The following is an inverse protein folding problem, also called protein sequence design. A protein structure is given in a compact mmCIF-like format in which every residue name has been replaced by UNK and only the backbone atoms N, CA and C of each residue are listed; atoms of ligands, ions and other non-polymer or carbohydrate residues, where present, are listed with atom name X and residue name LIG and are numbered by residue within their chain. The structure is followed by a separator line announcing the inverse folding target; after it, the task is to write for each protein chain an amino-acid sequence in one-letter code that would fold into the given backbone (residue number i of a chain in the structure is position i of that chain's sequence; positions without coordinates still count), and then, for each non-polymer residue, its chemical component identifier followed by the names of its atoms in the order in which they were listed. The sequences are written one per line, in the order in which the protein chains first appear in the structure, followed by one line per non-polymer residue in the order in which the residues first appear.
data_IF_961744687663
#
_entry.id   IF_961744687663
#
_cell.length_a   1.000
_cell.length_b   1.000
_cell.length_c   1.000
_cell.angle_alpha   90.00
_cell.angle_beta   90.00
_cell.angle_gamma   90.00
#
_symmetry.space_group_name_H-M   'P 1'
#
loop_
_entity.id
_entity.type
_entity.pdbx_description
1 polymer ?
#
# COMPACT_ATOMS: atom_id res chain seq x y z
N UNK A 1 -39.31 -35.28 4.53
CA UNK A 1 -37.96 -35.54 4.88
C UNK A 1 -37.72 -33.72 4.68
N UNK A 2 -37.20 -33.19 6.49
CA UNK A 2 -37.34 -31.99 6.59
C UNK A 2 -36.74 -32.17 8.22
N UNK A 3 -35.47 -32.02 8.21
CA UNK A 3 -34.95 -32.19 9.53
C UNK A 3 -34.46 -30.80 9.49
N UNK A 4 -34.97 -30.29 10.80
CA UNK A 4 -34.61 -29.05 11.78
C UNK A 4 -33.98 -29.17 12.90
N UNK A 5 -32.88 -28.83 13.43
CA UNK A 5 -32.50 -28.38 14.98
C UNK A 5 -32.04 -27.69 15.26
N UNK A 6 -32.34 -26.46 15.81
CA UNK A 6 -32.42 -26.06 17.35
C UNK A 6 -31.70 -26.73 17.91
N UNK A 7 -31.01 -25.63 18.62
CA UNK A 7 -30.41 -26.16 19.93
C UNK A 7 -30.74 -25.03 20.80
N UNK A 8 -30.39 -24.86 22.10
CA UNK A 8 -31.10 -23.97 22.90
C UNK A 8 -30.18 -23.94 24.40
N UNK A 9 -30.04 -22.31 24.82
CA UNK A 9 -29.38 -22.30 26.11
C UNK A 9 -29.60 -23.37 27.00
N UNK A 10 -28.57 -23.38 28.34
CA UNK A 10 -28.99 -23.52 29.42
C UNK A 10 -27.04 -23.24 30.30
N UNK A 11 -27.03 -22.34 31.26
CA UNK A 11 -26.59 -22.60 32.54
C UNK A 11 -26.54 -23.15 33.29
N UNK A 12 -24.87 -23.85 33.87
CA UNK A 12 -24.76 -24.13 34.95
C UNK A 12 -23.49 -24.11 35.55
N UNK A 13 -23.28 -23.07 37.00
CA UNK A 13 -22.25 -22.27 37.62
C UNK A 13 -22.15 -23.54 38.91
N UNK A 14 -21.58 -24.44 39.00
CA UNK A 14 -21.02 -25.06 40.57
C UNK A 14 -19.37 -25.46 40.37
N UNK A 15 -18.06 -25.48 40.94
CA UNK A 15 -17.76 -25.12 42.27
C UNK A 15 -17.08 -26.21 43.01
N UNK A 16 -15.70 -26.39 43.04
CA UNK A 16 -15.26 -26.98 43.83
C UNK A 16 -15.03 -28.22 44.03
N UNK A 17 -14.09 -28.80 43.94
CA UNK A 17 -13.55 -30.31 44.63
C UNK A 17 -12.34 -31.00 44.21
N UNK A 18 -11.59 -30.91 45.03
CA UNK A 18 -10.59 -32.01 45.01
C UNK A 18 -10.72 -33.41 44.76
N UNK A 19 -9.87 -33.96 44.27
CA UNK A 19 -9.19 -35.45 44.63
C UNK A 19 -9.48 -36.54 43.42
N UNK A 20 -8.78 -37.37 43.05
CA UNK A 20 -8.89 -38.79 43.43
C UNK A 20 -8.73 -39.81 42.08
N UNK A 21 -7.55 -40.37 41.42
CA UNK A 21 -6.95 -41.69 40.54
C UNK A 21 -8.40 -42.59 40.40
N UNK A 22 -7.70 -42.79 38.62
CA UNK A 22 -6.97 -44.38 38.41
C UNK A 22 -7.00 -44.57 37.20
N UNK A 23 -5.78 -45.17 37.05
CA UNK A 23 -5.55 -46.06 35.94
C UNK A 23 -6.24 -46.15 34.92
N UNK A 24 -5.25 -46.39 33.82
CA UNK A 24 -4.70 -47.92 32.94
C UNK A 24 -3.19 -47.86 32.10
N UNK A 25 -2.84 -49.06 32.64
CA UNK A 25 -1.85 -49.37 32.10
C UNK A 25 -1.42 -49.37 30.26
N UNK A 26 0.13 -49.27 29.90
CA UNK A 26 0.84 -49.98 30.27
C UNK A 26 2.09 -50.55 29.30
N UNK A 27 3.14 -51.32 30.02
CA UNK A 27 4.26 -52.04 29.30
C UNK A 27 4.68 -51.90 28.02
N UNK A 28 6.43 -51.87 27.75
CA UNK A 28 7.08 -53.13 29.04
C UNK A 28 8.14 -52.92 29.55
N UNK A 29 9.21 -53.34 30.29
CA UNK A 29 10.47 -52.79 31.20
C UNK A 29 11.55 -54.26 30.52
N UNK A 30 12.23 -53.56 30.88
CA UNK A 30 13.55 -54.68 31.32
C UNK A 30 14.77 -54.21 31.24
N UNK A 31 15.36 -53.89 32.90
CA UNK A 31 15.90 -55.03 33.56
C UNK A 31 17.21 -54.79 33.53
N UNK A 32 18.52 -54.32 34.71
CA UNK A 32 18.25 -54.53 36.33
C UNK A 32 19.73 -54.07 36.91
N UNK A 33 19.47 -53.95 38.41
CA UNK A 33 20.10 -54.37 39.48
C UNK A 33 21.84 -52.77 39.47
N UNK A 34 21.60 -51.71 40.64
CA UNK A 34 22.09 -52.22 41.27
C UNK A 34 21.29 -51.24 43.46
N UNK A 35 21.34 -51.26 44.45
CA UNK A 35 20.57 -50.51 45.21
C UNK A 35 21.66 -49.37 45.82
N UNK A 36 21.07 -48.26 46.53
CA UNK A 36 22.00 -47.36 47.03
C UNK A 36 22.82 -46.81 46.73
N UNK A 37 22.44 -45.34 46.29
CA UNK A 37 22.96 -43.90 46.38
C UNK A 37 22.16 -43.03 45.44
N UNK A 38 21.31 -41.60 46.59
CA UNK A 38 20.59 -40.94 46.02
C UNK A 38 21.51 -40.21 44.78
N UNK A 39 21.23 -39.22 43.53
CA UNK A 39 22.01 -39.24 42.28
C UNK A 39 22.66 -37.31 43.74
N UNK A 40 23.63 -37.24 43.33
CA UNK A 40 23.99 -35.82 43.52
C UNK A 40 22.90 -35.08 42.61
N UNK A 41 22.96 -33.43 43.58
CA UNK A 41 21.75 -32.69 42.69
C UNK A 41 22.49 -32.53 41.19
N UNK A 42 21.81 -32.43 40.45
CA UNK A 42 22.15 -32.03 39.19
C UNK A 42 22.40 -30.85 39.55
N UNK A 43 23.71 -29.80 39.64
CA UNK A 43 23.88 -28.74 39.08
C UNK A 43 24.07 -28.50 37.87
N UNK A 44 23.03 -28.11 36.98
CA UNK A 44 23.60 -27.22 35.59
C UNK A 44 23.83 -26.37 35.93
N UNK A 45 24.93 -26.88 35.27
CA UNK A 45 26.06 -26.06 34.78
C UNK A 45 25.75 -25.07 33.70
N UNK A 46 25.48 -24.18 34.08
CA UNK A 46 24.71 -23.01 33.28
C UNK A 46 25.50 -22.52 32.17
N UNK A 47 27.05 -23.09 32.25
CA UNK A 47 28.12 -22.54 30.88
C UNK A 47 28.20 -23.86 29.68
N UNK A 48 27.26 -24.47 29.68
CA UNK A 48 27.20 -25.58 28.36
C UNK A 48 26.08 -25.60 27.49
N UNK A 49 25.31 -24.48 28.05
CA UNK A 49 24.11 -24.00 26.99
C UNK A 49 23.97 -22.91 26.86
N UNK A 50 24.63 -22.34 25.67
CA UNK A 50 23.97 -20.59 25.05
C UNK A 50 22.90 -21.16 25.05
N UNK A 51 21.94 -20.32 26.04
CA UNK A 51 20.87 -20.29 25.86
C UNK A 51 20.47 -19.19 24.57
N UNK A 52 19.63 -19.70 23.43
CA UNK A 52 19.09 -19.06 22.45
C UNK A 52 18.03 -18.24 23.11
N UNK A 53 18.45 -17.24 23.53
CA UNK A 53 17.50 -15.84 23.74
C UNK A 53 17.72 -15.25 22.50
N UNK A 54 16.31 -15.04 21.77
CA UNK A 54 16.16 -14.52 20.56
C UNK A 54 15.88 -13.06 20.93
N UNK A 55 17.24 -12.37 21.06
CA UNK A 55 17.44 -10.78 20.98
C UNK A 55 17.42 -10.55 19.77
N UNK A 56 16.34 -9.84 20.05
CA UNK A 56 16.45 -8.91 18.14
C UNK A 56 17.05 -7.81 17.64
N UNK A 57 17.67 -8.49 16.50
CA UNK A 57 17.78 -7.16 16.06
C UNK A 57 17.00 -6.83 15.10
N UNK A 58 16.69 -5.74 14.95
CA UNK A 58 16.04 -4.64 14.20
C UNK A 58 16.67 -4.53 12.93
N UNK A 59 16.30 -4.91 11.51
CA UNK A 59 16.89 -4.55 10.36
C UNK A 59 15.68 -2.98 9.75
N UNK A 60 16.33 -1.91 9.76
CA UNK A 60 15.73 -0.51 10.08
C UNK A 60 15.94 -0.29 8.79
N UNK A 61 14.72 -0.13 7.67
CA UNK A 61 14.74 0.59 6.47
C UNK A 61 14.34 2.04 6.75
N UNK A 62 15.24 3.15 6.31
CA UNK A 62 15.54 4.10 6.45
C UNK A 62 14.75 4.56 4.72
N UNK A 63 13.51 4.07 4.84
CA UNK A 63 12.79 5.56 4.30
C UNK A 63 11.97 5.87 5.11
N UNK A 64 11.64 7.20 4.54
CA UNK A 64 11.16 8.34 5.45
C UNK A 64 9.10 8.00 5.69
N UNK A 65 8.75 6.94 4.87
CA UNK A 65 7.52 6.71 4.78
C UNK A 65 6.96 4.99 5.13
N UNK A 66 8.07 4.30 4.92
CA UNK A 66 7.13 2.95 4.85
C UNK A 66 6.79 2.10 6.41
N UNK A 67 5.81 2.01 6.28
CA UNK A 67 5.67 0.39 7.34
C UNK A 67 6.08 -0.55 7.08
N UNK A 68 6.26 -0.95 8.46
CA UNK A 68 6.71 -2.97 8.41
C UNK A 68 5.39 -3.68 7.70
N UNK A 69 5.60 -4.11 6.28
CA UNK A 69 4.83 -5.02 5.42
C UNK A 69 4.32 -4.61 4.17
N UNK A 70 5.05 -3.25 4.00
CA UNK A 70 4.72 -2.33 3.01
C UNK A 70 5.05 -3.15 1.99
N UNK A 71 5.06 -2.91 0.28
CA UNK A 71 5.91 -3.11 -0.62
C UNK A 71 5.90 -2.00 -1.39
N UNK A 72 7.46 -1.43 -1.90
CA UNK A 72 7.65 -0.36 -2.84
C UNK A 72 7.35 -0.70 -4.18
N UNK A 73 6.46 0.22 -4.76
CA UNK A 73 6.76 0.35 -6.67
C UNK A 73 8.21 0.66 -6.21
N UNK A 74 8.79 -0.13 -7.36
CA UNK A 74 9.74 -0.29 -8.23
C UNK A 74 9.78 1.04 -8.93
N UNK A 75 11.15 2.04 -9.52
CA UNK A 75 10.47 2.68 -10.85
C UNK A 75 10.79 1.66 -12.29
N UNK A 76 10.36 2.33 -12.74
CA UNK A 76 9.94 1.82 -14.55
C UNK A 76 11.42 1.48 -14.87
N UNK A 77 12.41 0.57 -15.52
CA UNK A 77 13.54 -0.18 -15.36
C UNK A 77 14.63 0.24 -15.33
N UNK A 78 14.49 0.50 -14.05
CA UNK A 78 15.45 0.96 -13.09
C UNK A 78 15.61 0.27 -12.11
N UNK A 79 16.89 0.60 -10.92
CA UNK A 79 17.16 -0.79 -9.90
C UNK A 79 16.76 -0.11 -9.25
N UNK A 80 16.01 -1.44 -7.98
CA UNK A 80 15.81 -0.37 -6.99
C UNK A 80 16.82 -0.13 -5.66
N UNK A 81 16.59 1.12 -5.42
CA UNK A 81 17.58 1.61 -4.00
C UNK A 81 17.04 1.98 -3.09
N UNK A 82 17.77 1.34 -1.70
CA UNK A 82 17.29 1.51 -0.35
C UNK A 82 18.43 1.33 0.21
N UNK A 83 17.82 2.00 1.38
CA UNK A 83 18.90 1.82 2.99
C UNK A 83 18.40 0.89 3.63
N UNK A 84 19.31 0.49 3.76
CA UNK A 84 18.47 -1.23 5.34
C UNK A 84 19.71 -0.48 6.35
N UNK A 85 19.58 -0.31 7.29
CA UNK A 85 20.22 0.07 8.64
C UNK A 85 20.40 -1.15 9.85
N UNK A 86 20.79 -1.48 10.42
CA UNK A 86 21.04 -2.16 11.93
C UNK A 86 20.28 -1.57 12.65
N UNK A 87 19.71 -1.96 13.69
CA UNK A 87 19.44 -1.44 15.00
C UNK A 87 19.42 -2.73 16.25
N UNK A 88 19.94 -2.54 17.31
CA UNK A 88 19.91 -3.44 18.28
C UNK A 88 18.72 -2.86 19.23
N UNK A 89 17.85 -4.16 18.74
CA UNK A 89 16.67 -3.59 20.03
C UNK A 89 16.55 -4.70 20.79
N UNK A 90 16.69 -4.45 22.14
CA UNK A 90 16.59 -5.58 23.16
C UNK A 90 15.70 -5.74 23.75
N UNK A 91 14.62 -6.51 24.03
CA UNK A 91 13.35 -7.00 24.39
C UNK A 91 13.83 -7.39 26.47
N UNK A 92 12.88 -6.81 26.76
CA UNK A 92 12.92 -5.95 28.13
C UNK A 92 13.79 -7.52 29.78
N UNK A 93 12.82 -8.64 28.72
CA UNK A 93 13.75 -10.06 29.43
C UNK A 93 15.18 -10.30 29.10
N UNK A 94 15.84 -9.87 28.07
CA UNK A 94 17.55 -9.86 27.69
C UNK A 94 18.24 -9.96 28.76
N UNK A 95 18.89 -11.03 28.71
CA UNK A 95 19.72 -11.00 30.37
C UNK A 95 20.72 -9.40 30.48
N UNK A 96 20.84 -9.35 31.98
CA UNK A 96 21.52 -7.93 31.97
C UNK A 96 22.56 -7.84 31.46
N UNK A 97 23.42 -8.76 31.32
CA UNK A 97 24.70 -8.93 30.45
C UNK A 97 24.83 -8.40 29.09
N UNK A 98 24.04 -8.87 28.54
CA UNK A 98 23.83 -8.31 27.56
C UNK A 98 23.64 -6.55 26.95
N UNK A 99 22.18 -6.73 28.19
CA UNK A 99 21.79 -5.23 28.02
C UNK A 99 23.04 -4.65 28.53
N UNK A 100 23.94 -4.85 29.21
CA UNK A 100 25.46 -4.07 29.74
C UNK A 100 26.36 -4.06 28.59
N UNK A 101 26.19 -5.03 27.64
CA UNK A 101 27.28 -4.99 26.91
C UNK A 101 26.94 -4.17 25.81
N UNK A 102 25.95 -4.07 25.33
CA UNK A 102 25.42 -3.54 23.81
C UNK A 102 25.48 -1.82 24.33
N UNK A 103 24.75 -1.43 25.34
CA UNK A 103 24.64 -0.31 25.93
C UNK A 103 26.12 0.32 26.27
N UNK A 104 27.40 -0.30 26.20
CA UNK A 104 28.98 0.31 26.50
C UNK A 104 29.51 -0.05 25.27
N UNK A 105 29.15 -1.12 24.28
CA UNK A 105 29.53 -0.93 22.60
C UNK A 105 29.53 0.11 21.97
N UNK A 106 29.39 1.25 21.78
CA UNK A 106 29.25 1.98 20.36
C UNK A 106 29.70 1.56 18.93
N UNK A 107 28.52 1.92 18.24
CA UNK A 107 28.58 0.89 17.09
C UNK A 107 28.63 -0.63 16.61
N UNK A 108 27.88 -1.51 17.38
CA UNK A 108 28.14 -2.72 17.58
C UNK A 108 27.01 -2.75 15.58
N UNK A 109 26.21 -2.10 15.38
CA UNK A 109 25.18 -2.28 14.59
C UNK A 109 26.53 -2.36 13.20
N UNK A 110 27.23 -1.52 13.09
CA UNK A 110 28.41 -1.87 11.96
C UNK A 110 29.10 -2.86 11.83
N UNK A 111 29.06 -4.22 12.91
CA UNK A 111 29.38 -4.90 12.81
C UNK A 111 28.40 -6.32 12.89
N UNK A 112 27.27 -5.99 12.50
CA UNK A 112 26.20 -6.49 12.02
C UNK A 112 26.07 -7.36 10.79
N UNK A 113 26.63 -8.61 10.83
CA UNK A 113 26.43 -9.64 9.53
C UNK A 113 25.82 -9.62 8.78
N UNK A 114 24.98 -8.90 7.57
CA UNK A 114 23.76 -8.72 7.04
C UNK A 114 23.92 -10.11 5.75
N UNK A 115 23.22 -11.21 5.87
CA UNK A 115 22.84 -11.74 4.54
C UNK A 115 21.78 -11.63 4.07
N UNK A 116 21.12 -12.00 2.48
CA UNK A 116 20.01 -11.58 2.13
C UNK A 116 19.64 -12.78 0.87
N UNK A 117 18.96 -12.85 0.61
CA UNK A 117 17.93 -13.76 -0.25
C UNK A 117 16.61 -12.72 -1.07
N UNK A 118 16.69 -13.72 -2.11
CA UNK A 118 15.56 -13.14 -3.61
C UNK A 118 14.67 -14.16 -3.37
N UNK A 119 13.34 -14.31 -3.53
CA UNK A 119 12.56 -15.15 -4.56
C UNK A 119 12.82 -15.14 -5.89
N UNK A 120 12.68 -14.14 -6.33
CA UNK A 120 13.18 -14.26 -7.94
C UNK A 120 14.22 -14.00 -8.31
N UNK A 121 15.57 -14.32 -7.80
CA UNK A 121 16.77 -14.08 -7.74
C UNK A 121 17.02 -12.45 -7.77
N UNK A 122 18.55 -12.22 -8.82
CA UNK A 122 18.84 -10.88 -9.15
C UNK A 122 20.17 -10.71 -8.61
N UNK A 123 20.73 -9.52 -8.57
CA UNK A 123 22.18 -8.82 -8.42
C UNK A 123 21.59 -7.82 -7.00
N UNK A 124 22.04 -8.03 -5.92
CA UNK A 124 22.43 -7.08 -4.95
C UNK A 124 23.77 -6.18 -4.58
N UNK A 125 23.90 -4.99 -4.56
CA UNK A 125 25.33 -4.33 -4.54
C UNK A 125 24.91 -3.44 -3.80
N UNK A 126 26.09 -3.38 -2.55
CA UNK A 126 25.86 -3.03 -1.31
C UNK A 126 27.27 -1.57 -1.77
N UNK A 127 26.61 -0.47 -0.99
CA UNK A 127 27.88 0.85 -1.50
C UNK A 127 28.33 1.45 -0.60
N UNK A 128 28.03 0.54 0.60
CA UNK A 128 28.70 1.09 2.16
C UNK A 128 27.07 1.38 3.11
N UNK A 129 27.47 2.18 4.07
CA UNK A 129 26.57 3.23 4.65
C UNK A 129 25.36 2.34 5.14
N UNK A 130 24.97 1.25 5.15
CA UNK A 130 23.58 0.41 4.32
C UNK A 130 22.89 0.84 3.18
N UNK A 131 23.31 1.52 2.05
CA UNK A 131 22.81 1.81 0.98
C UNK A 131 22.66 0.17 0.16
N UNK A 132 22.09 0.21 -0.99
CA UNK A 132 21.78 -0.96 -1.51
C UNK A 132 21.04 -0.60 -2.58
N UNK A 133 21.91 -1.68 -3.93
CA UNK A 133 21.05 -1.09 -5.48
C UNK A 133 20.63 -2.64 -5.53
N UNK A 134 19.16 -3.24 -5.84
CA UNK A 134 18.88 -4.98 -5.91
C UNK A 134 18.29 -4.23 -7.80
N UNK A 135 18.67 -5.34 -8.52
CA UNK A 135 18.48 -5.74 -9.82
C UNK A 135 17.67 -7.15 -10.00
N UNK A 136 16.37 -7.11 -10.02
CA UNK A 136 15.89 -8.33 -10.00
C UNK A 136 16.38 -9.36 -11.99
N UNK A 137 16.01 -10.81 -11.70
CA UNK A 137 16.63 -11.13 -12.89
C UNK A 137 15.63 -11.37 -13.51
N UNK A 138 13.92 -11.12 -13.01
CA UNK A 138 13.32 -10.43 -14.15
C UNK A 138 12.66 -8.96 -13.81
N UNK A 139 12.01 -8.51 -15.03
CA UNK A 139 11.33 -7.70 -14.77
C UNK A 139 9.71 -8.02 -14.92
N UNK A 140 8.95 -7.19 -13.49
CA UNK A 140 7.55 -7.37 -13.86
C UNK A 140 6.70 -8.30 -12.26
N UNK A 141 6.19 -7.95 -11.19
CA UNK A 141 5.68 -8.54 -10.72
C UNK A 141 6.44 -8.66 -9.21
N UNK A 142 5.78 -8.94 -8.08
CA UNK A 142 6.18 -9.01 -6.82
C UNK A 142 7.49 -9.53 -6.35
N UNK A 143 8.52 -8.97 -5.94
CA UNK A 143 9.75 -9.38 -5.36
C UNK A 143 10.27 -9.41 -4.00
N UNK A 144 10.31 -10.28 -3.39
CA UNK A 144 10.45 -10.50 -1.45
C UNK A 144 12.14 -10.58 -1.10
N UNK A 145 13.19 -9.70 -1.19
CA UNK A 145 14.04 -9.44 -0.41
C UNK A 145 13.87 -9.54 0.84
N UNK A 146 14.44 -11.01 1.58
CA UNK A 146 14.96 -11.26 2.75
C UNK A 146 16.12 -11.19 3.18
N UNK A 147 16.23 -10.49 4.73
CA UNK A 147 17.39 -10.06 5.30
C UNK A 147 17.54 -10.60 6.63
N UNK A 148 19.09 -11.53 7.24
CA UNK A 148 19.18 -11.45 8.04
C UNK A 148 20.06 -10.78 8.55
N UNK A 149 19.94 -10.34 10.07
CA UNK A 149 21.33 -9.65 10.76
C UNK A 149 22.06 -10.82 11.33
N UNK A 150 23.34 -10.75 11.74
CA UNK A 150 23.80 -11.63 12.92
C UNK A 150 24.62 -10.64 13.48
N UNK A 151 24.81 -10.87 14.99
CA UNK A 151 26.04 -10.13 15.76
C UNK A 151 26.03 -11.04 15.95
N UNK A 152 27.39 -11.75 16.41
CA UNK A 152 28.05 -13.12 17.30
C UNK A 152 28.97 -12.84 17.71
N UNK A 153 28.62 -12.56 19.77
CA UNK A 153 29.48 -12.75 20.34
C UNK A 153 30.29 -14.16 20.86
N UNK A 154 30.43 -15.02 20.44
CA UNK A 154 30.65 -16.23 20.64
C UNK A 154 32.09 -16.77 21.31
N UNK A 155 33.15 -15.73 20.53
CA UNK A 155 34.36 -15.53 21.39
C UNK A 155 34.69 -14.26 22.57
N UNK A 156 33.33 -14.42 23.48
CA UNK A 156 33.31 -13.43 24.79
C UNK A 156 33.39 -14.94 25.85
N UNK A 157 34.54 -14.53 26.50
CA UNK A 157 34.87 -16.03 27.90
C UNK A 157 33.79 -15.36 28.57
N UNK A 158 33.08 -16.27 28.85
CA UNK A 158 32.35 -16.81 30.21
C UNK A 158 30.47 -16.60 29.92
N UNK A 159 30.72 -15.35 28.93
CA UNK A 159 28.67 -15.32 28.77
C UNK A 159 29.17 -14.71 26.83
N UNK A 160 29.42 -16.22 26.06
CA UNK A 160 29.00 -15.88 25.02
C UNK A 160 27.43 -15.57 24.25
N UNK A 161 27.26 -14.75 23.45
CA UNK A 161 25.76 -14.59 22.84
C UNK A 161 25.68 -14.41 21.84
N UNK A 162 24.63 -14.56 20.65
CA UNK A 162 24.45 -14.16 19.59
C UNK A 162 23.48 -13.77 19.46
N UNK A 163 23.10 -12.09 18.62
CA UNK A 163 21.58 -11.41 18.59
C UNK A 163 21.66 -11.70 16.80
N UNK A 164 20.26 -11.97 16.49
CA UNK A 164 19.77 -11.98 15.23
C UNK A 164 18.37 -11.47 15.03
N UNK A 165 18.34 -11.37 13.60
CA UNK A 165 16.95 -10.76 12.92
C UNK A 165 16.45 -10.56 11.99
N UNK A 166 15.53 -10.56 11.47
CA UNK A 166 15.35 -11.33 10.24
C UNK A 166 13.89 -9.91 10.03
N UNK A 167 14.72 -9.20 8.15
CA UNK A 167 13.08 -8.27 7.87
C UNK A 167 12.88 -9.12 5.99
N UNK A 168 11.90 -8.55 5.75
CA UNK A 168 11.65 -8.75 4.44
C UNK A 168 11.20 -7.47 3.52
N UNK A 169 12.27 -7.13 2.67
CA UNK A 169 11.55 -5.90 1.80
C UNK A 169 10.40 -6.54 0.49
N UNK A 170 9.40 -5.87 0.73
CA UNK A 170 8.83 -6.38 -0.86
C UNK A 170 8.88 -5.32 -1.86
N UNK A 171 9.10 -5.70 -2.99
CA UNK A 171 8.96 -4.75 -3.96
C UNK A 171 7.81 -5.39 -4.97
N UNK A 172 7.66 -4.27 -5.63
CA UNK A 172 6.23 -4.79 -6.76
C UNK A 172 7.05 -3.76 -8.13
N UNK A 173 7.56 -4.49 -9.20
CA UNK A 173 8.24 -4.22 -10.63
C UNK A 173 7.80 -3.88 -11.21
N UNK A 174 7.56 -3.29 -12.03
CA UNK A 174 6.70 -3.00 -13.11
C UNK A 174 7.02 -4.19 -14.55
N UNK A 175 5.93 -4.18 -15.28
CA UNK A 175 6.24 -5.12 -16.59
C UNK A 175 6.38 -4.49 -17.27
N UNK A 176 7.82 -4.21 -18.27
CA UNK A 176 7.69 -3.73 -19.66
C UNK A 176 6.62 -4.80 -20.64
N UNK A 177 6.17 -3.47 -21.21
CA UNK A 177 4.71 -3.41 -22.06
C UNK A 177 4.94 -4.56 -23.41
N UNK A 178 6.61 -4.62 -23.98
CA UNK A 178 6.82 -5.82 -24.52
C UNK A 178 6.58 -7.44 -24.25
N UNK A 179 6.74 -7.21 -22.65
CA UNK A 179 6.60 -7.96 -21.96
C UNK A 179 5.74 -8.51 -21.64
N UNK A 180 4.35 -7.69 -21.88
CA UNK A 180 3.02 -7.89 -21.19
C UNK A 180 2.56 -9.43 -22.23
N UNK A 181 1.57 -10.28 -21.37
CA UNK A 181 1.26 -11.03 -21.96
C UNK A 181 0.05 -10.53 -23.41
N UNK A 182 0.13 -11.13 -24.62
CA UNK A 182 -0.68 -10.71 -25.86
C UNK A 182 -2.05 -10.43 -25.34
N UNK A 183 -2.89 -11.01 -24.73
CA UNK A 183 -4.39 -11.02 -24.53
C UNK A 183 -4.48 -10.08 -23.73
N UNK A 184 -3.55 -9.44 -22.55
CA UNK A 184 -3.89 -8.69 -21.47
C UNK A 184 -3.64 -7.64 -22.39
N UNK A 185 -2.39 -7.12 -23.24
CA UNK A 185 -2.62 -5.91 -24.01
C UNK A 185 -3.73 -5.78 -25.08
N UNK A 186 -4.60 -6.85 -25.39
CA UNK A 186 -5.87 -6.74 -26.26
C UNK A 186 -6.70 -6.34 -25.28
N UNK A 187 -6.73 -6.87 -23.98
CA UNK A 187 -8.06 -6.52 -22.72
C UNK A 187 -7.57 -4.76 -22.61
N UNK A 188 -6.33 -4.37 -22.47
CA UNK A 188 -6.02 -3.15 -21.94
C UNK A 188 -6.59 -2.30 -23.71
N UNK A 189 -6.23 -2.50 -24.45
CA UNK A 189 -6.55 -1.93 -25.89
C UNK A 189 -5.67 -0.87 -26.48
N UNK A 190 -5.92 -0.41 -27.34
CA UNK A 190 -5.16 0.82 -28.24
C UNK A 190 -5.13 2.27 -27.51
N UNK A 191 -3.99 2.48 -26.77
CA UNK A 191 -3.93 4.38 -26.16
C UNK A 191 -3.88 4.89 -27.36
N UNK A 192 -4.78 5.84 -26.69
CA UNK A 192 -5.10 7.04 -27.93
C UNK A 192 -3.73 8.08 -28.17
N UNK A 193 -3.88 8.15 -29.18
CA UNK A 193 -2.81 9.23 -30.21
C UNK A 193 -2.68 10.67 -29.80
N UNK A 194 -2.14 11.53 -29.51
CA UNK A 194 -2.88 12.68 -29.90
C UNK A 194 -1.92 13.14 -30.97
N UNK A 195 -3.42 13.69 -32.01
CA UNK A 195 -2.91 14.35 -33.22
C UNK A 195 -2.56 15.81 -33.06
N UNK A 196 -1.77 16.24 -33.99
CA UNK A 196 -1.36 17.47 -34.34
C UNK A 196 -2.16 18.57 -34.52
N UNK A 197 -3.32 18.41 -34.69
CA UNK A 197 -4.49 19.57 -34.84
C UNK A 197 -5.39 19.73 -32.92
N UNK A 198 -5.13 18.68 -32.16
CA UNK A 198 -5.67 18.73 -30.76
C UNK A 198 -5.52 20.15 -30.12
N UNK A 199 -6.51 19.92 -29.19
CA UNK A 199 -5.98 21.22 -28.27
C UNK A 199 -4.77 20.50 -27.23
N UNK A 200 -4.65 19.00 -27.08
CA UNK A 200 -3.68 18.65 -26.25
C UNK A 200 -2.44 18.36 -27.32
N UNK A 201 -1.77 18.80 -28.40
CA UNK A 201 -0.88 18.66 -28.89
C UNK A 201 0.28 19.26 -28.52
N UNK A 202 -0.13 20.61 -27.80
CA UNK A 202 1.28 21.30 -27.37
C UNK A 202 1.92 20.18 -25.79
N UNK A 203 0.97 19.78 -25.31
CA UNK A 203 1.08 18.50 -24.24
C UNK A 203 1.40 17.45 -24.71
N UNK A 204 1.59 16.43 -25.72
CA UNK A 204 1.56 15.33 -26.21
C UNK A 204 2.85 14.09 -25.72
N UNK A 205 3.94 14.72 -24.42
CA UNK A 205 4.76 14.27 -24.02
C UNK A 205 4.15 13.57 -23.02
N UNK A 206 3.29 13.92 -22.31
CA UNK A 206 2.62 13.61 -21.50
C UNK A 206 0.77 12.90 -21.63
N UNK A 207 0.72 12.85 -22.54
CA UNK A 207 -0.51 11.56 -22.92
C UNK A 207 0.35 10.52 -23.91
N UNK A 208 1.61 10.27 -23.78
CA UNK A 208 2.56 8.89 -23.87
C UNK A 208 2.07 7.41 -23.68
N UNK A 209 1.67 7.08 -24.42
CA UNK A 209 1.42 5.64 -23.94
C UNK A 209 2.29 4.97 -22.88
N UNK A 210 2.10 4.46 -21.70
CA UNK A 210 2.63 4.02 -20.08
C UNK A 210 3.47 3.03 -21.07
N UNK A 211 4.99 2.93 -20.70
CA UNK A 211 6.17 2.08 -21.03
C UNK A 211 6.13 0.22 -19.97
N UNK A 212 5.68 0.66 -19.04
CA UNK A 212 5.44 -0.53 -18.13
C UNK A 212 4.55 -0.44 -17.47
N UNK A 213 3.51 -1.47 -16.82
CA UNK A 213 2.40 -1.76 -16.07
C UNK A 213 2.64 -2.68 -14.64
N UNK A 214 1.91 -2.61 -13.77
CA UNK A 214 1.93 -3.20 -12.75
C UNK A 214 1.68 -4.36 -12.83
N UNK A 215 1.70 -5.55 -12.45
CA UNK A 215 0.55 -6.74 -12.16
C UNK A 215 0.02 -7.09 -11.16
N UNK A 216 -1.58 -7.13 -11.14
CA UNK A 216 -2.25 -7.31 -9.87
C UNK A 216 -2.88 -8.38 -10.07
N UNK A 217 -3.12 -9.63 -9.04
CA UNK A 217 -3.05 -10.49 -9.05
C UNK A 217 -3.19 -11.03 -7.74
N UNK A 218 -3.96 -12.04 -7.48
CA UNK A 218 -4.59 -13.01 -6.13
C UNK A 218 -3.65 -12.62 -5.29
N UNK A 219 -2.35 -12.54 -5.35
CA UNK A 219 -1.20 -12.44 -4.28
C UNK A 219 -1.10 -10.90 -3.89
N UNK A 220 -0.79 -10.27 -5.12
CA UNK A 220 -0.21 -8.67 -4.41
C UNK A 220 -1.83 -7.47 -4.66
N UNK A 221 -2.70 -8.02 -4.94
CA UNK A 221 -3.47 -6.97 -4.97
C UNK A 221 -3.94 -6.34 -3.37
N UNK A 222 -3.73 -7.23 -2.13
CA UNK A 222 -3.86 -6.44 -0.99
C UNK A 222 -2.73 -6.08 -0.34
N UNK A 223 -1.72 -5.67 -1.00
CA UNK A 223 -0.16 -5.31 -0.90
C UNK A 223 -0.47 -4.12 -0.56
N UNK A 224 -0.24 -3.65 0.89
CA UNK A 224 -0.08 -2.02 1.09
C UNK A 224 1.21 -1.42 -0.02
N UNK A 225 1.10 -0.48 -0.89
CA UNK A 225 1.97 0.06 -1.58
C UNK A 225 2.24 1.71 -1.23
N UNK A 226 1.16 1.94 -0.12
CA UNK A 226 1.44 3.37 0.86
C UNK A 226 0.73 3.32 2.56
N UNK A 227 1.13 3.74 3.47
CA UNK A 227 0.13 3.95 4.72
C UNK A 227 -1.25 3.68 4.61
N UNK A 228 -1.89 3.94 3.69
CA UNK A 228 -3.42 4.22 3.92
C UNK A 228 -4.30 3.91 2.12
N UNK A 229 -3.49 3.10 1.39
CA UNK A 229 -3.94 2.41 0.15
C UNK A 229 -2.96 0.84 -0.34
N UNK A 230 -3.72 -0.20 -0.63
CA UNK A 230 -3.31 -1.10 -1.01
C UNK A 230 -3.73 -1.17 -2.74
N UNK A 231 -3.03 -1.92 -3.39
CA UNK A 231 -2.39 -2.24 -4.89
C UNK A 231 -3.40 -2.27 -5.90
N UNK A 232 -4.57 -3.13 -5.27
CA UNK A 232 -6.23 -3.33 -5.53
C UNK A 232 -6.57 -1.74 -5.57
N UNK A 233 -6.64 -1.35 -4.87
CA UNK A 233 -7.48 0.66 -5.03
C UNK A 233 -7.20 1.19 -6.17
N UNK A 234 -5.87 0.68 -6.87
CA UNK A 234 -5.97 1.24 -8.28
C UNK A 234 -6.14 0.21 -9.51
N UNK A 235 -6.66 -0.83 -9.35
CA UNK A 235 -6.76 -1.64 -10.56
C UNK A 235 -8.25 -1.28 -11.14
N UNK A 236 -8.61 -1.80 -12.17
CA UNK A 236 -10.22 -1.89 -12.66
C UNK A 236 -11.25 -2.94 -11.77
N UNK A 237 -11.43 -2.42 -10.42
CA UNK A 237 -12.38 -3.19 -10.15
C UNK A 237 -14.13 -3.11 -10.76
N UNK A 238 -14.58 -3.86 -11.75
CA UNK A 238 -16.14 -4.14 -11.71
C UNK A 238 -16.16 -5.05 -10.89
N UNK A 239 -17.11 -5.56 -10.06
CA UNK A 239 -17.30 -6.67 -9.61
C UNK A 239 -18.86 -6.24 -8.81
N UNK A 240 -19.96 -5.34 -9.88
CA UNK A 240 -21.14 -5.71 -9.32
C UNK A 240 -22.26 -6.03 -10.02
N UNK A 241 -21.67 -7.36 -10.30
CA UNK A 241 -23.31 -8.42 -11.11
C UNK A 241 -23.86 -7.89 -12.20
N UNK A 242 -23.32 -8.10 -13.47
CA UNK A 242 -24.06 -8.22 -14.49
C UNK A 242 -23.62 -9.64 -15.05
N UNK A 243 -24.04 -10.52 -15.21
CA UNK A 243 -23.56 -12.20 -16.07
C UNK A 243 -22.44 -11.47 -17.42
N UNK A 244 -23.05 -10.46 -17.89
CA UNK A 244 -22.14 -9.92 -19.28
C UNK A 244 -20.70 -9.08 -18.77
N UNK A 245 -20.34 -8.62 -17.76
CA UNK A 245 -19.26 -8.12 -17.31
C UNK A 245 -17.86 -8.92 -18.06
N UNK A 246 -17.21 -8.08 -18.64
CA UNK A 246 -16.40 -8.48 -19.78
C UNK A 246 -15.44 -9.16 -19.26
N UNK A 247 -15.02 -10.06 -19.51
CA UNK A 247 -13.77 -11.03 -19.09
C UNK A 247 -12.21 -10.25 -18.79
N UNK A 248 -12.37 -8.78 -18.85
CA UNK A 248 -11.34 -8.03 -18.85
C UNK A 248 -11.13 -7.90 -17.68
N UNK A 249 -11.81 -8.13 -16.61
CA UNK A 249 -11.44 -7.66 -14.80
C UNK A 249 -11.61 -9.05 -14.04
N UNK A 250 -11.10 -10.11 -14.48
CA UNK A 250 -10.20 -11.14 -14.24
C UNK A 250 -8.94 -10.91 -13.62
N UNK A 251 -8.36 -11.23 -12.33
CA UNK A 251 -7.04 -11.51 -12.34
C UNK A 251 -6.50 -12.64 -12.91
N UNK A 252 -5.00 -12.46 -13.55
CA UNK A 252 -4.28 -10.74 -13.07
C UNK A 252 -4.52 -9.90 -14.41
N UNK A 253 -4.68 -8.69 -13.61
CA UNK A 253 -4.87 -7.38 -14.14
C UNK A 253 -3.38 -6.73 -14.88
N UNK A 254 -3.26 -5.90 -15.61
CA UNK A 254 -2.10 -5.19 -15.95
C UNK A 254 -2.30 -3.90 -16.05
N UNK A 255 -2.25 -3.09 -15.04
CA UNK A 255 -2.06 -1.47 -14.31
C UNK A 255 -1.09 -0.29 -15.19
N UNK A 256 -1.71 0.37 -14.91
CA UNK A 256 -0.68 1.61 -15.23
C UNK A 256 -0.60 2.39 -13.43
N UNK A 257 0.25 2.76 -13.03
CA UNK A 257 0.13 3.55 -12.22
C UNK A 257 1.32 4.77 -11.33
N UNK A 258 0.74 5.62 -11.60
CA UNK A 258 2.48 6.58 -11.50
C UNK A 258 2.85 6.80 -9.89
N UNK A 259 3.21 6.59 -8.79
CA UNK A 259 3.45 6.47 -7.31
C UNK A 259 3.03 7.87 -7.38
N UNK A 260 3.22 9.08 -8.25
CA UNK A 260 3.25 10.01 -7.42
C UNK A 260 1.50 10.35 -7.15
N UNK A 261 1.05 9.86 -7.92
CA UNK A 261 -0.76 10.20 -7.18
C UNK A 261 -1.16 9.37 -6.36
N UNK A 262 -0.38 8.16 -5.83
CA UNK A 262 -0.48 7.48 -4.76
C UNK A 262 -0.05 8.46 -3.25
N UNK A 263 1.38 8.96 -3.84
CA UNK A 263 1.89 10.36 -2.52
C UNK A 263 0.79 11.58 -2.89
N UNK A 264 -0.40 11.59 -3.52
CA UNK A 264 -0.80 12.61 -3.79
C UNK A 264 -1.83 12.63 -2.64
N UNK A 265 -2.80 10.96 -2.86
CA UNK A 265 -3.98 10.82 -2.33
C UNK A 265 -3.19 10.30 -0.83
N UNK A 266 -2.14 10.42 -0.34
CA UNK A 266 -1.89 10.24 1.18
C UNK A 266 -2.00 11.54 1.59
N UNK A 267 -1.80 12.93 0.75
CA UNK A 267 -1.21 13.73 1.54
C UNK A 267 -2.95 14.96 1.38
N UNK A 268 -3.84 14.59 0.44
CA UNK A 268 -5.09 14.66 0.74
C UNK A 268 -5.81 13.89 1.62
N UNK A 269 -5.63 12.80 1.79
CA UNK A 269 -6.23 12.07 3.18
C UNK A 269 -5.54 13.03 4.71
N UNK A 270 -3.73 13.39 4.50
CA UNK A 270 -3.87 14.28 5.56
C UNK A 270 -4.47 15.46 6.34
N UNK A 271 -4.56 15.77 4.68
CA UNK A 271 -4.98 17.12 4.48
C UNK A 271 -6.65 17.11 5.33
N UNK A 272 -7.25 15.99 4.95
CA UNK A 272 -8.46 16.37 5.44
C UNK A 272 -8.86 15.86 6.79
N UNK A 273 -7.62 14.39 7.74
CA UNK A 273 -7.35 14.58 8.60
C UNK A 273 -6.77 15.80 9.87
N UNK A 274 -6.05 16.83 9.01
CA UNK A 274 -6.05 18.24 9.54
C UNK A 274 -6.95 18.63 9.91
N UNK A 275 -7.93 18.93 8.94
CA UNK A 275 -9.61 19.58 9.04
C UNK A 275 -10.42 19.50 9.98
N UNK A 276 -9.85 18.00 10.80
CA UNK A 276 -10.41 16.70 12.03
C UNK A 276 -11.49 16.29 11.89
N UNK A 277 -11.31 15.66 10.18
CA UNK A 277 -11.82 14.27 10.09
C UNK A 277 -11.08 13.00 10.11
N UNK A 278 -11.41 12.11 10.97
CA UNK A 278 -10.80 10.83 11.31
C UNK A 278 -10.83 10.10 10.43
N UNK A 279 -10.65 10.24 9.05
CA UNK A 279 -10.78 9.05 8.09
C UNK A 279 -9.89 8.30 7.92
N UNK A 280 -9.64 7.11 7.79
CA UNK A 280 -8.88 5.97 7.82
C UNK A 280 -8.34 6.16 6.45
N UNK A 281 -9.17 6.12 5.69
CA UNK A 281 -8.63 5.93 4.18
C UNK A 281 -9.45 6.78 2.76
N UNK A 282 -8.82 7.09 1.38
CA UNK A 282 -10.22 7.52 0.75
C UNK A 282 -10.55 6.21 -0.09
N UNK A 283 -12.02 6.04 0.08
CA UNK A 283 -12.37 4.87 -0.82
C UNK A 283 -12.01 5.53 -2.29
N UNK A 284 -11.22 4.49 -3.08
CA UNK A 284 -11.00 4.70 -4.61
C UNK A 284 -12.06 3.83 -5.22
N UNK A 285 -13.20 4.88 -6.15
CA UNK A 285 -13.63 4.27 -6.81
C UNK A 285 -12.94 3.71 -7.88
N UNK A 286 -12.11 4.33 -8.81
CA UNK A 286 -11.38 3.89 -9.91
C UNK A 286 -10.03 4.90 -9.83
N UNK A 287 -9.18 3.65 -10.25
CA UNK A 287 -7.67 4.25 -10.43
C UNK A 287 -7.37 4.14 -12.40
N UNK A 288 -6.66 2.69 -12.56
CA UNK A 288 -6.07 2.98 -13.47
C UNK A 288 -7.72 2.20 -14.53
N UNK A 289 -8.00 2.76 -15.84
CA UNK A 289 -9.05 2.66 -16.81
C UNK A 289 -8.55 1.62 -18.22
N UNK A 290 -8.60 0.74 -18.40
CA UNK A 290 -8.13 0.42 -20.01
C UNK A 290 -8.66 1.58 -20.96
N UNK A 291 -7.55 1.61 -21.87
CA UNK A 291 -8.26 2.33 -23.09
C UNK A 291 -9.43 1.97 -23.66
N UNK A 292 -9.53 0.40 -23.74
CA UNK A 292 -10.82 -0.45 -23.88
C UNK A 292 -11.50 -0.44 -23.86
N UNK A 293 -11.93 -0.11 -22.23
CA UNK A 293 -12.66 0.09 -21.28
C UNK A 293 -13.04 1.57 -21.65
N UNK A 294 -12.12 2.88 -21.91
CA UNK A 294 -12.84 4.11 -21.86
C UNK A 294 -13.97 3.98 -23.00
N UNK A 295 -13.02 3.51 -24.23
CA UNK A 295 -13.41 3.75 -25.57
C UNK A 295 -15.19 2.79 -25.12
N UNK A 296 -15.31 1.69 -24.70
CA UNK A 296 -16.32 1.11 -24.70
C UNK A 296 -17.55 2.12 -23.86
N UNK A 297 -17.35 2.82 -22.22
CA UNK A 297 -17.87 3.50 -22.14
C UNK A 297 -18.21 4.55 -22.21
N UNK A 298 -17.80 5.17 -23.77
CA UNK A 298 -18.13 6.45 -24.08
C UNK A 298 -19.30 5.42 -25.37
N UNK A 299 -19.13 4.87 -25.55
CA UNK A 299 -20.05 4.13 -26.48
C UNK A 299 -21.56 3.84 -25.84
N UNK A 300 -21.41 3.79 -24.68
CA UNK A 300 -22.39 3.85 -23.84
C UNK A 300 -23.42 5.08 -23.28
N UNK A 301 -23.67 5.75 -23.75
CA UNK A 301 -24.12 7.15 -23.32
C UNK A 301 -25.53 6.84 -22.23
N UNK A 302 -25.25 7.00 -21.18
CA UNK A 302 -26.30 6.99 -19.87
C UNK A 302 -26.08 6.14 -19.32
N UNK A 303 -24.72 5.32 -19.27
CA UNK A 303 -24.23 4.62 -17.94
C UNK A 303 -22.98 5.20 -17.80
N UNK A 304 -22.82 6.76 -17.55
CA UNK A 304 -21.64 7.75 -16.64
C UNK A 304 -20.82 7.65 -17.76
N UNK A 305 -20.59 7.25 -19.41
CA UNK A 305 -20.33 7.61 -20.43
C UNK A 305 -19.90 9.40 -21.02
N UNK A 306 -21.07 9.95 -20.69
CA UNK A 306 -20.97 11.74 -20.03
C UNK A 306 -19.64 11.96 -19.63
N UNK A 307 -18.94 10.92 -18.54
CA UNK A 307 -17.83 12.08 -18.03
C UNK A 307 -16.59 11.22 -18.69
N UNK A 308 -16.05 10.17 -19.73
CA UNK A 308 -15.39 9.55 -19.65
C UNK A 308 -14.80 9.94 -21.16
N UNK A 309 -13.73 10.46 -21.22
CA UNK A 309 -12.87 10.78 -22.37
C UNK A 309 -12.07 10.19 -23.15
N UNK A 310 -11.41 9.66 -24.34
CA UNK A 310 -10.37 9.15 -24.65
C UNK A 310 -9.30 9.67 -24.50
N UNK A 311 -9.18 11.00 -23.63
CA UNK A 311 -7.78 11.45 -23.18
C UNK A 311 -7.79 11.55 -21.86
N UNK A 312 -8.56 10.66 -21.42
CA UNK A 312 -8.42 10.92 -19.65
C UNK A 312 -7.48 10.23 -19.21
N UNK A 313 -6.92 10.81 -17.74
CA UNK A 313 -5.87 10.59 -17.15
C UNK A 313 -6.00 9.64 -16.56
N UNK A 314 -7.15 8.83 -16.58
CA UNK A 314 -7.16 7.65 -15.54
C UNK A 314 -6.16 6.46 -16.71
N UNK A 315 -6.27 6.12 -17.92
CA UNK A 315 -5.67 5.67 -18.58
C UNK A 315 -4.22 5.68 -18.53
N UNK A 316 -3.79 6.38 -18.49
CA UNK A 316 -2.16 6.89 -17.78
C UNK A 316 -1.92 6.60 -16.96
N UNK A 317 -2.42 6.17 -15.85
CA UNK A 317 -2.15 5.47 -14.16
C UNK A 317 -2.38 6.84 -13.59
N UNK A 318 -2.46 7.85 -14.51
CA UNK A 318 -2.33 9.28 -13.36
C UNK A 318 -3.47 10.24 -12.56
N UNK A 319 -4.79 9.20 -12.67
CA UNK A 319 -5.58 9.84 -11.51
C UNK A 319 -6.38 8.87 -11.39
N UNK A 320 -7.40 9.04 -9.92
CA UNK A 320 -7.85 8.70 -9.09
C UNK A 320 -9.42 9.65 -9.02
N UNK A 321 -10.34 8.44 -8.82
CA UNK A 321 -11.81 9.19 -8.34
C UNK A 321 -11.74 8.66 -6.83
N UNK A 322 -12.54 9.12 -5.94
CA UNK A 322 -12.94 8.72 -5.00
C UNK A 322 -13.26 9.50 -4.22
N UNK A 323 -13.96 9.24 -2.66
CA UNK A 323 -14.89 9.95 -1.41
C UNK A 323 -14.54 9.61 -0.25
N UNK A 324 -14.71 10.38 0.65
CA UNK A 324 -14.25 9.65 2.28
C UNK A 324 -15.85 9.02 2.71
N UNK A 325 -15.39 8.32 3.09
CA UNK A 325 -16.41 7.16 4.01
C UNK A 325 -16.06 6.51 5.58
N UNK A 326 -15.95 7.70 6.54
CA UNK A 326 -15.52 7.46 7.63
C UNK A 326 -16.62 6.05 8.46
N UNK A 327 -17.82 6.63 8.05
CA UNK A 327 -18.77 5.16 8.87
C UNK A 327 -18.90 3.78 8.12
N UNK A 328 -18.43 3.44 6.99
CA UNK A 328 -18.39 2.36 6.34
C UNK A 328 -19.59 2.53 5.52
N UNK A 329 -20.99 3.25 5.58
CA UNK A 329 -21.94 2.97 4.36
C UNK A 329 -21.37 2.89 3.01
N UNK A 330 -20.60 3.28 2.32
CA UNK A 330 -20.61 3.21 1.07
C UNK A 330 -20.73 4.78 0.61
N UNK A 331 -21.16 5.49 1.11
CA UNK A 331 -21.42 7.43 0.59
C UNK A 331 -20.52 8.02 1.13
N UNK A 332 -19.99 9.09 0.73
CA UNK A 332 -19.51 10.06 1.41
C UNK A 332 -20.07 10.78 2.55
N UNK A 333 -19.46 11.01 3.55
CA UNK A 333 -20.06 11.78 4.62
C UNK A 333 -20.32 13.47 4.47
N UNK A 334 -20.81 13.82 5.05
CA UNK A 334 -21.07 15.20 5.41
C UNK A 334 -19.81 16.22 5.47
N UNK A 335 -18.85 16.51 4.72
CA UNK A 335 -18.19 17.52 4.75
C UNK A 335 -17.73 18.73 5.31
N UNK A 336 -19.23 19.04 4.28
CA UNK A 336 -19.18 20.71 5.21
C UNK A 336 -20.14 21.09 6.28
N UNK A 337 -20.64 20.00 6.83
CA UNK A 337 -21.35 20.19 8.21
C UNK A 337 -22.78 20.75 7.89
N UNK A 338 -23.41 20.61 7.05
CA UNK A 338 -24.94 20.97 6.33
C UNK A 338 -25.85 19.99 6.93
N UNK A 339 -25.64 18.84 6.91
CA UNK A 339 -26.37 17.77 7.01
C UNK A 339 -26.84 16.94 6.08
N UNK A 340 -26.35 17.43 4.56
CA UNK A 340 -26.50 16.99 3.32
C UNK A 340 -25.49 16.10 2.96
N UNK A 341 -26.09 14.87 2.01
CA UNK A 341 -24.61 14.16 1.62
C UNK A 341 -24.94 14.88 -0.18
N UNK A 342 -24.21 15.48 -0.66
CA UNK A 342 -24.11 16.45 -2.04
C UNK A 342 -23.03 17.01 -2.38
N UNK A 343 -22.85 17.38 -3.80
CA UNK A 343 -21.68 18.08 -4.37
C UNK A 343 -20.96 18.77 -3.49
N UNK A 344 -21.94 19.74 -2.70
CA UNK A 344 -20.64 20.99 -2.12
C UNK A 344 -20.02 20.00 -0.87
N UNK A 345 -20.08 18.69 -0.52
CA UNK A 345 -19.28 17.73 0.12
C UNK A 345 -17.67 17.96 -0.43
N UNK A 346 -18.41 17.16 -1.77
CA UNK A 346 -16.82 17.17 -2.92
C UNK A 346 -16.49 18.60 -2.86
N UNK A 347 -16.95 19.26 -2.91
CA UNK A 347 -16.82 21.01 -3.23
C UNK A 347 -15.33 21.48 -2.11
N UNK A 348 -15.97 20.67 -0.80
CA UNK A 348 -15.32 21.41 0.46
C UNK A 348 -14.21 20.87 0.13
N UNK A 349 -13.91 19.47 0.06
CA UNK A 349 -12.80 19.01 -0.13
C UNK A 349 -11.98 19.63 -0.94
N UNK A 350 -12.47 19.47 -2.35
CA UNK A 350 -11.79 20.60 -3.86
C UNK A 350 -11.03 21.41 -2.78
N UNK A 351 -12.17 22.63 -2.76
CA UNK A 351 -11.77 24.10 -1.99
C UNK A 351 -10.34 24.09 -0.93
N UNK A 352 -10.79 23.22 0.30
CA UNK A 352 -10.04 23.21 1.58
C UNK A 352 -8.94 22.63 1.29
N UNK A 353 -8.68 20.89 0.70
CA UNK A 353 -7.89 20.48 1.04
C UNK A 353 -7.00 20.21 -0.64
N UNK A 354 -7.83 19.85 -1.72
CA UNK A 354 -6.81 19.41 -2.58
C UNK A 354 -6.08 20.78 -3.44
N UNK A 355 -6.79 22.03 -3.04
CA UNK A 355 -6.33 23.25 -3.46
C UNK A 355 -4.73 23.44 -2.87
N UNK A 356 -4.75 23.39 -1.15
CA UNK A 356 -3.66 23.37 -0.67
C UNK A 356 -2.97 22.23 -0.90
N UNK A 357 -3.41 20.93 -1.08
CA UNK A 357 -2.39 20.27 -1.47
C UNK A 357 -1.45 20.97 -3.09
N UNK A 358 -2.28 20.73 -3.85
CA UNK A 358 -2.16 21.30 -5.09
C UNK A 358 -1.03 22.40 -4.97
N UNK A 359 -1.10 23.35 -4.17
CA UNK A 359 -0.27 24.89 -3.76
C UNK A 359 0.42 24.14 -3.42
N UNK A 360 0.83 23.67 -2.64
CA UNK A 360 2.29 23.69 -1.66
C UNK A 360 3.19 22.54 -2.44
N UNK A 361 2.75 22.01 -3.86
CA UNK A 361 3.20 20.89 -4.62
C UNK A 361 4.41 21.84 -5.70
N UNK A 362 3.42 23.15 -5.58
CA UNK A 362 4.48 23.79 -7.03
C UNK A 362 5.72 24.12 -6.54
N UNK A 363 5.86 24.65 -5.33
CA UNK A 363 7.68 24.62 -4.55
C UNK A 363 8.41 23.56 -4.46
N UNK A 364 7.85 22.31 -4.27
CA UNK A 364 8.50 21.13 -3.26
C UNK A 364 8.51 20.00 -4.63
N UNK A 365 7.38 19.68 -5.11
CA UNK A 365 7.34 18.39 -5.94
C UNK A 365 6.11 19.07 -7.45
N UNK A 366 6.20 20.03 -8.38
CA UNK A 366 5.15 20.50 -9.25
C UNK A 366 4.40 19.26 -10.26
N UNK A 367 5.00 17.91 -10.12
CA UNK A 367 4.41 17.18 -11.01
C UNK A 367 3.48 16.47 -10.25
N UNK A 368 3.06 16.65 -8.79
CA UNK A 368 1.74 16.44 -8.14
C UNK A 368 0.83 17.00 -8.18
N UNK A 369 1.15 18.49 -9.23
CA UNK A 369 -0.47 18.71 -9.20
C UNK A 369 -1.25 18.71 -10.43
N UNK A 370 -2.19 18.97 -10.55
CA UNK A 370 -2.86 18.44 -11.48
C UNK A 370 -4.72 18.65 -11.31
N UNK A 371 -5.40 18.27 -12.04
CA UNK A 371 -6.49 18.85 -12.33
C UNK A 371 -7.87 18.53 -11.20
N UNK A 372 -8.64 18.78 -10.69
CA UNK A 372 -9.45 18.42 -9.58
C UNK A 372 -11.03 18.54 -10.26
N UNK A 373 -11.44 17.43 -10.65
CA UNK A 373 -13.53 17.28 -10.77
C UNK A 373 -14.41 16.63 -10.00
N UNK A 374 -15.63 17.56 -9.73
CA UNK A 374 -16.87 16.79 -8.74
C UNK A 374 -17.63 16.41 -9.78
N UNK A 375 -18.19 14.95 -9.33
CA UNK A 375 -19.27 14.06 -9.74
C UNK A 375 -20.58 14.26 -9.25
N UNK A 376 -21.34 14.35 -9.19
CA UNK A 376 -22.86 13.65 -8.64
C UNK A 376 -23.16 12.43 -8.05
N UNK A 377 -22.85 11.81 -8.70
CA UNK A 377 -22.52 10.16 -9.07
C UNK A 377 -21.51 9.48 -9.50
N UNK A 378 -20.92 8.07 -8.95
CA UNK A 378 -20.25 7.69 -9.85
C UNK A 378 -20.66 6.81 -10.97
N UNK A 379 -19.58 6.89 -11.73
CA UNK A 379 -19.93 6.26 -13.07
C UNK A 379 -20.21 4.41 -13.09
N UNK A 380 -20.64 3.94 -11.94
CA UNK A 380 -21.04 2.43 -11.84
C UNK A 380 -22.29 2.28 -11.59
N UNK A 381 -23.17 1.84 -12.56
CA UNK A 381 -24.47 1.87 -12.72
C UNK A 381 -24.92 0.99 -11.35
N UNK A 382 -24.60 -0.26 -11.27
CA UNK A 382 -24.71 -1.14 -10.68
C UNK A 382 -23.66 -1.40 -9.02
N UNK A 383 -23.08 -0.28 -9.14
CA UNK A 383 -22.27 -0.38 -8.12
C UNK A 383 -22.45 -0.42 -6.43
N UNK A 384 -21.86 0.52 -5.65
CA UNK A 384 -22.45 0.95 -4.08
C UNK A 384 -23.15 2.03 -4.42
N UNK A 385 -23.50 2.37 -3.34
CA UNK A 385 -25.05 3.90 -3.31
C UNK A 385 -24.04 4.73 -3.74
N UNK A 386 -25.17 5.24 -5.03
CA UNK A 386 -24.75 6.26 -6.07
C UNK A 386 -24.04 7.81 -5.07
N UNK A 387 -23.35 8.27 -5.11
CA UNK A 387 -22.56 9.38 -3.66
C UNK A 387 -21.64 10.31 -4.56
N UNK A 388 -21.87 11.37 -4.32
CA UNK A 388 -20.82 12.44 -4.53
C UNK A 388 -19.70 12.09 -4.69
N UNK A 389 -18.52 12.31 -5.70
CA UNK A 389 -17.30 11.81 -5.63
C UNK A 389 -16.37 12.85 -6.26
N UNK A 390 -14.80 13.14 -6.11
CA UNK A 390 -13.84 13.73 -6.63
C UNK A 390 -13.03 12.82 -7.83
N UNK A 391 -12.82 13.84 -9.08
CA UNK A 391 -11.58 12.89 -9.83
C UNK A 391 -10.38 13.85 -9.14
N UNK A 392 -9.50 13.29 -9.25
CA UNK A 392 -8.02 14.35 -9.38
C UNK A 392 -7.71 13.85 -10.08
N UNK A 393 -5.84 14.54 -10.55
CA UNK A 393 -5.10 13.77 -11.41
C UNK A 393 -3.60 14.55 -11.23
N UNK A 394 -2.66 13.81 -11.52
CA UNK A 394 -1.35 14.38 -11.31
C UNK A 394 -1.06 14.54 -13.03
N UNK A 395 -0.58 15.78 -13.25
CA UNK A 395 -0.32 16.25 -14.71
C UNK A 395 1.09 16.68 -14.64
N UNK A 396 1.13 17.84 -13.68
CA UNK A 396 2.63 18.68 -13.59
C UNK A 396 2.63 19.68 -14.53
N UNK A 397 2.07 20.28 -15.23
CA UNK A 397 2.15 21.01 -16.32
C UNK A 397 1.41 22.42 -16.03
N UNK A 398 1.47 23.94 -15.95
CA UNK A 398 0.67 24.93 -16.13
C UNK A 398 0.10 25.50 -17.33
N UNK A 399 -1.10 25.73 -17.53
CA UNK A 399 -1.63 26.30 -18.62
C UNK A 399 -2.49 25.28 -19.38
N UNK A 400 -2.33 24.25 -19.47
CA UNK A 400 -3.52 23.29 -19.76
C UNK A 400 -4.95 23.66 -19.79
N UNK A 401 -5.95 22.88 -20.93
CA UNK A 401 -7.27 23.34 -20.89
C UNK A 401 -7.90 22.29 -19.69
N UNK A 402 -6.79 21.16 -19.00
CA UNK A 402 -7.36 20.05 -18.07
C UNK A 402 -6.31 20.28 -16.96
N UNK A 403 -5.74 21.01 -16.54
CA UNK A 403 -5.53 21.50 -14.91
C UNK A 403 -7.08 22.28 -14.45
N UNK A 404 -8.44 22.20 -15.28
CA UNK A 404 -9.80 22.72 -14.45
C UNK A 404 -9.80 22.21 -13.37
N UNK A 405 -10.51 23.26 -11.88
CA UNK A 405 -11.33 23.21 -11.91
C UNK A 405 -12.82 22.55 -12.49
N UNK A 406 -14.02 21.70 -12.41
CA UNK A 406 -14.99 21.50 -13.21
C UNK A 406 -15.96 20.83 -11.97
N UNK A 407 -17.29 20.75 -11.94
CA UNK A 407 -18.52 20.22 -11.60
C UNK A 407 -19.59 19.98 -13.13
N UNK A 408 -20.47 19.06 -12.67
CA UNK A 408 -21.77 18.75 -13.33
C UNK A 408 -22.62 19.68 -13.12
N UNK A 409 -22.93 20.23 -14.16
CA UNK A 409 -24.55 21.53 -13.61
C UNK A 409 -25.26 20.56 -13.85
N UNK A 410 -26.78 21.18 -13.71
CA UNK A 410 -27.87 20.33 -13.24
C UNK A 410 -28.85 19.89 -14.26
N UNK A 411 -27.78 20.06 -15.57
CA UNK A 411 -28.12 19.73 -17.21
C UNK A 411 -27.17 18.32 -17.41
N UNK A 412 -26.51 17.22 -16.01
CA UNK A 412 -25.56 16.43 -16.65
C UNK A 412 -24.24 17.31 -17.41
N UNK A 413 -24.15 18.48 -17.58
CA UNK A 413 -23.24 19.13 -18.51
C UNK A 413 -22.29 19.07 -17.70
N UNK A 414 -20.54 19.03 -18.17
CA UNK A 414 -19.29 19.65 -17.45
C UNK A 414 -19.21 21.17 -17.53
N UNK A 415 -18.84 21.93 -16.30
CA UNK A 415 -19.08 23.40 -16.03
C UNK A 415 -17.56 23.44 -15.73
N UNK A 416 -17.03 24.20 -16.25
CA UNK A 416 -15.41 24.67 -15.88
C UNK A 416 -15.63 25.90 -15.07
N UNK A 417 -15.27 25.71 -14.04
CA UNK A 417 -15.35 26.48 -12.72
C UNK A 417 -14.16 27.83 -12.95
N UNK A 418 -12.74 26.86 -13.29
CA UNK A 418 -11.85 27.84 -13.41
C UNK A 418 -10.80 27.23 -14.08
N UNK A 419 -9.78 27.73 -14.76
CA UNK A 419 -8.31 27.00 -15.23
C UNK A 419 -7.29 27.84 -13.71
N UNK A 420 -6.69 26.70 -13.28
CA UNK A 420 -6.12 27.22 -11.97
C UNK A 420 -5.48 28.59 -12.42
N UNK A 421 -5.53 29.66 -12.34
CA UNK A 421 -4.72 30.95 -11.76
C UNK A 421 -5.65 32.08 -11.29
N UNK A 422 -6.88 32.45 -11.38
CA UNK A 422 -7.90 33.47 -11.22
C UNK A 422 -8.44 33.76 -9.71
N UNK A 423 -8.32 32.93 -9.02
CA UNK A 423 -9.18 33.09 -7.40
C UNK A 423 -9.06 32.67 -6.39
N UNK A 424 -7.51 31.86 -6.41
CA UNK A 424 -7.52 31.60 -4.61
C UNK A 424 -6.16 31.62 -5.15
N UNK A 425 -5.25 32.91 -3.94
CA UNK A 425 -4.07 32.44 -3.74
C UNK A 425 -3.50 31.48 -2.66
N UNK A 426 -2.16 31.00 -2.82
CA UNK A 426 -1.91 29.77 -1.61
C UNK A 426 -2.38 30.39 -0.67
N UNK A 427 -2.92 29.32 0.49
CA UNK A 427 -3.12 29.36 1.77
C UNK A 427 -1.82 29.95 2.20
N UNK A 428 -2.05 30.93 3.22
CA UNK A 428 -0.27 31.21 3.93
C UNK A 428 0.28 30.72 5.19
N UNK A 429 -0.63 29.85 6.10
CA UNK A 429 -0.22 28.62 6.67
C UNK A 429 -0.73 27.25 6.06
N UNK A 430 -0.27 26.64 5.03
CA UNK A 430 -0.30 25.66 4.49
C UNK A 430 -0.20 24.21 5.96
N UNK A 431 -0.82 23.35 6.44
CA UNK A 431 -0.30 22.42 7.43
C UNK A 431 0.54 21.27 6.93
N UNK A 432 0.43 20.92 6.01
CA UNK A 432 1.37 19.99 5.51
C UNK A 432 2.92 19.91 5.66
N UNK A 433 3.75 19.25 6.29
CA UNK A 433 4.71 18.73 5.88
C UNK A 433 5.22 17.59 4.80
N UNK A 434 5.90 18.32 3.78
CA UNK A 434 6.34 17.12 2.72
C UNK A 434 7.37 16.94 2.69
N UNK A 435 8.43 16.89 4.39
CA UNK A 435 9.53 16.29 4.42
C UNK A 435 9.91 15.23 5.51
N UNK A 436 8.49 15.05 6.15
CA UNK A 436 8.55 14.07 6.32
C UNK A 436 8.49 12.43 5.78
N UNK A 437 7.69 12.11 4.34
CA UNK A 437 7.07 11.44 3.99
C UNK A 437 8.02 10.60 2.68
#
# INVERSE_FOLDING_TARGET
MKFFWITLNVFLIIGLGAGGFLLFRGYQSFSANNPGLAPPPQVIDLRQNPVHLESSIRLVMQSASLLEGEAILAPAGEPARFTLRPEIALPSETDDFVHSYVSTHPNLEDEIQVAWQSDSGGELKSFGEGRYEFIPDATGGPVILRFRGVLDRGGLDNHPFTLSGETAIKFLFPTPIDQVPQQALEDIGKFPVVGSKSILAPYRDYYRPPTHLYRVDEENQNWRISPNFELGDFDLHFDYTTPDAPRRNQLPQYIALDPKLVLKLEQILEGIREQGFEAPTLSILAGFRSPAYNHWKIEQPGQGGAYTSNYSRHIYGCAADFYVDIDGDGKMDDMNGDGKIDMEDAAWIRDNVVDAVDCQAVERMPDLKGACGIYPEHDIPNGPVQTPNLHVDIRGWEGGPDLSRWDIDSNNKRRTLWSHWDKHPCPEEAPIDLATQ
#
